data_IF_052589355608
#
_entry.id   IF_052589355608
#
_cell.length_a   1.000
_cell.length_b   1.000
_cell.length_c   1.000
_cell.angle_alpha   90.00
_cell.angle_beta   90.00
_cell.angle_gamma   90.00
#
_symmetry.space_group_name_H-M   'P 1'
#
loop_
_entity.id
_entity.type
_entity.pdbx_description
1 polymer ?
#
# COMPACT_ATOMS: atom_id res chain seq x y z
N UNK A 1 -1.05 -5.11 22.05
CA UNK A 1 -0.44 -3.76 21.61
C UNK A 1 0.53 -3.81 20.14
N UNK A 2 0.20 -3.47 19.19
CA UNK A 2 1.03 -3.72 17.84
C UNK A 2 2.35 -2.55 18.52
N UNK A 3 3.53 -3.29 17.92
CA UNK A 3 4.56 -2.06 18.56
C UNK A 3 4.65 -1.98 17.01
N UNK A 4 4.38 -0.02 17.07
CA UNK A 4 4.75 0.32 15.39
C UNK A 4 5.82 0.53 15.24
N UNK A 5 5.82 -0.02 13.41
CA UNK A 5 7.05 -0.36 12.74
C UNK A 5 7.65 1.50 12.85
N UNK A 6 8.41 2.06 13.19
CA UNK A 6 9.47 2.99 12.95
C UNK A 6 10.61 2.71 12.38
N UNK A 7 11.28 3.89 11.43
CA UNK A 7 12.31 3.54 10.60
C UNK A 7 12.10 5.32 10.65
N UNK A 8 14.04 5.18 11.57
CA UNK A 8 14.67 6.42 11.26
C UNK A 8 16.25 6.59 11.02
N UNK A 9 15.83 7.90 10.00
CA UNK A 9 17.36 8.27 9.14
C UNK A 9 18.12 9.30 9.83
N UNK A 10 19.55 8.93 9.62
CA UNK A 10 20.28 9.69 10.55
C UNK A 10 20.23 11.12 9.53
N UNK A 11 20.11 12.41 9.61
CA UNK A 11 20.36 13.29 9.17
C UNK A 11 20.96 13.89 8.08
N UNK A 12 22.24 13.93 8.55
CA UNK A 12 23.67 13.49 7.55
C UNK A 12 23.36 12.50 6.23
N UNK A 13 23.09 11.64 6.64
CA UNK A 13 23.09 10.10 5.77
C UNK A 13 22.12 10.56 4.56
N UNK A 14 20.90 11.38 5.06
CA UNK A 14 20.03 11.67 4.47
C UNK A 14 20.08 12.59 3.26
N UNK A 15 21.30 13.60 3.84
CA UNK A 15 21.26 14.71 2.82
C UNK A 15 22.40 14.17 1.91
N UNK A 16 23.31 13.41 2.68
CA UNK A 16 24.26 12.82 1.64
C UNK A 16 23.19 12.13 0.16
N UNK A 17 21.95 11.14 0.83
CA UNK A 17 21.45 10.37 -0.12
C UNK A 17 20.71 11.24 -0.99
N UNK A 18 20.41 12.32 -0.99
CA UNK A 18 19.77 13.36 -1.26
C UNK A 18 20.72 14.00 -2.36
N UNK A 19 21.77 14.45 -2.19
CA UNK A 19 22.78 15.26 -3.16
C UNK A 19 22.72 13.96 -4.34
N UNK A 20 23.13 12.71 -3.52
CA UNK A 20 23.95 11.62 -4.94
C UNK A 20 22.11 11.51 -5.55
N UNK A 21 21.01 11.21 -5.27
CA UNK A 21 19.92 11.27 -5.99
C UNK A 21 19.38 12.72 -6.94
N UNK A 22 19.61 13.74 -6.26
CA UNK A 22 19.52 14.65 -7.47
C UNK A 22 20.60 14.67 -8.37
N UNK A 23 21.87 13.98 -8.18
CA UNK A 23 23.03 14.23 -9.33
C UNK A 23 22.61 13.29 -10.04
N UNK A 24 21.83 11.78 -9.98
CA UNK A 24 21.48 10.96 -10.69
C UNK A 24 20.07 10.96 -11.42
N UNK A 25 18.73 11.32 -10.92
CA UNK A 25 17.81 11.98 -11.32
C UNK A 25 18.04 13.00 -12.68
N UNK A 26 17.40 13.22 -13.72
CA UNK A 26 17.44 13.30 -15.22
C UNK A 26 16.19 14.10 -15.19
N UNK A 27 16.01 15.13 -14.24
CA UNK A 27 14.78 15.50 -13.71
C UNK A 27 14.75 17.10 -15.01
N UNK A 28 13.99 17.51 -16.17
CA UNK A 28 13.93 18.73 -16.71
C UNK A 28 12.64 19.96 -15.75
N UNK A 29 13.11 20.65 -15.17
CA UNK A 29 12.96 21.71 -14.05
C UNK A 29 12.14 22.99 -14.87
N UNK A 30 11.44 23.63 -15.32
CA UNK A 30 11.07 25.11 -15.60
C UNK A 30 11.37 25.80 -15.34
N UNK A 31 11.82 27.15 -15.96
CA UNK A 31 11.94 28.52 -15.07
C UNK A 31 11.20 28.84 -14.06
N UNK A 32 12.10 28.94 -12.65
CA UNK A 32 11.73 29.10 -11.66
C UNK A 32 10.93 28.44 -10.51
N UNK A 33 11.36 27.28 -11.10
CA UNK A 33 11.33 26.08 -9.95
C UNK A 33 12.27 25.33 -9.23
N UNK A 34 12.42 24.68 -8.31
CA UNK A 34 13.50 24.04 -7.68
C UNK A 34 13.01 22.82 -7.40
N UNK A 35 13.80 21.99 -7.41
CA UNK A 35 13.06 20.20 -7.34
C UNK A 35 13.90 19.41 -6.18
N UNK A 36 13.68 19.53 -4.85
CA UNK A 36 14.17 19.05 -3.51
C UNK A 36 13.51 17.82 -3.39
N UNK A 37 14.57 16.71 -2.54
CA UNK A 37 14.30 15.73 -2.21
C UNK A 37 13.52 15.93 -0.59
N UNK A 38 12.64 15.17 -0.29
CA UNK A 38 11.97 15.68 0.91
C UNK A 38 11.96 14.11 1.60
N UNK A 39 12.11 12.76 1.20
CA UNK A 39 12.41 11.62 1.99
C UNK A 39 13.27 11.10 0.96
N UNK A 40 14.10 9.48 1.42
CA UNK A 40 14.57 8.99 0.81
C UNK A 40 13.59 7.65 0.79
N UNK A 41 14.03 7.01 -0.20
CA UNK A 41 13.55 5.83 -0.78
C UNK A 41 13.39 4.67 0.86
N UNK A 42 14.18 4.94 1.77
CA UNK A 42 14.45 3.82 3.06
C UNK A 42 13.03 4.58 3.78
N UNK A 43 12.28 5.81 3.61
CA UNK A 43 11.72 6.25 4.35
C UNK A 43 10.39 6.45 3.65
N UNK A 44 10.10 6.30 2.54
CA UNK A 44 8.63 6.73 1.58
C UNK A 44 8.88 5.12 0.40
N UNK A 45 8.35 3.96 1.60
CA UNK A 45 8.63 2.77 1.00
C UNK A 45 6.86 2.30 -0.49
N UNK A 46 7.63 1.97 -1.34
CA UNK A 46 6.51 2.01 -2.86
C UNK A 46 5.70 2.70 -2.71
N UNK A 47 5.57 4.11 -2.64
CA UNK A 47 4.02 4.83 -2.59
C UNK A 47 3.06 4.92 -3.57
N UNK A 48 1.78 4.57 -3.00
CA UNK A 48 0.71 4.53 -4.06
C UNK A 48 -0.36 5.65 -4.04
N UNK A 49 -1.15 5.84 -3.03
CA UNK A 49 -1.90 7.18 -2.60
C UNK A 49 -0.22 8.48 -1.82
N UNK A 50 -0.55 9.62 -1.92
CA UNK A 50 0.06 10.33 -0.83
C UNK A 50 -1.24 11.36 -0.64
N UNK A 51 -0.66 12.00 0.71
CA UNK A 51 -1.37 13.14 1.37
C UNK A 51 -0.72 13.96 1.86
N UNK A 52 -0.62 15.18 2.13
CA UNK A 52 0.03 16.08 2.83
C UNK A 52 -0.81 16.89 4.31
N UNK A 53 -0.01 16.85 5.38
CA UNK A 53 -1.37 17.39 6.36
C UNK A 53 -1.13 18.67 6.86
N UNK A 54 -1.63 19.27 7.39
CA UNK A 54 -1.70 20.91 8.22
C UNK A 54 0.03 21.06 8.88
N UNK A 55 0.48 20.21 9.21
CA UNK A 55 1.77 20.55 9.64
C UNK A 55 2.78 19.93 8.77
N UNK A 56 2.22 19.41 7.26
CA UNK A 56 3.32 19.30 6.24
C UNK A 56 4.15 17.64 6.51
N UNK A 57 3.53 16.91 7.63
CA UNK A 57 3.67 15.32 7.71
C UNK A 57 3.29 14.53 6.16
N UNK A 58 4.11 13.96 5.57
CA UNK A 58 3.26 13.41 4.78
C UNK A 58 3.34 11.86 4.84
N UNK A 59 1.61 11.43 4.42
CA UNK A 59 0.85 9.71 4.87
C UNK A 59 1.17 9.10 3.08
N UNK A 60 1.32 7.89 3.37
CA UNK A 60 1.80 7.22 2.11
C UNK A 60 0.60 6.32 2.35
N UNK A 61 0.19 5.65 1.45
CA UNK A 61 -0.20 3.98 1.45
C UNK A 61 0.88 3.15 0.62
N UNK A 62 0.73 1.53 1.49
CA UNK A 62 1.54 1.14 0.33
C UNK A 62 1.22 -0.11 0.57
N UNK A 63 1.37 -1.04 -1.13
CA UNK A 63 0.34 -2.05 -0.77
C UNK A 63 1.39 -3.37 -1.29
N UNK A 64 0.70 -4.64 -0.34
CA UNK A 64 1.67 -5.96 -0.66
C UNK A 64 1.29 -6.99 -1.49
N UNK A 65 -0.02 -6.67 -1.85
CA UNK A 65 -1.22 -7.47 -2.33
C UNK A 65 -0.90 -7.52 -3.64
N UNK A 66 -0.92 -6.62 -4.79
CA UNK A 66 -0.79 -6.43 -6.05
C UNK A 66 -0.06 -7.66 -6.46
N UNK A 67 0.63 -8.59 -6.26
CA UNK A 67 1.01 -9.50 -6.87
C UNK A 67 0.33 -10.76 -6.92
N UNK A 68 -0.03 -10.93 -5.47
CA UNK A 68 -0.47 -12.61 -5.27
C UNK A 68 -1.96 -12.53 -4.72
N UNK A 69 -1.98 -11.26 -3.91
CA UNK A 69 -4.10 -10.77 -3.15
C UNK A 69 -4.62 -10.15 -3.83
N UNK A 70 -4.19 -9.14 -5.15
CA UNK A 70 -4.95 -8.67 -5.80
C UNK A 70 -5.12 -9.56 -7.58
N UNK A 71 -6.47 -9.54 -8.00
CA UNK A 71 -6.88 -10.29 -8.92
C UNK A 71 -7.03 -9.50 -9.87
N UNK A 72 -5.55 -10.24 -11.01
CA UNK A 72 -5.73 -9.68 -12.41
C UNK A 72 -6.22 -10.44 -13.17
N UNK A 73 -7.45 -10.05 -13.85
CA UNK A 73 -8.34 -11.20 -14.70
C UNK A 73 -7.34 -11.18 -16.92
N UNK A 74 -6.84 -10.57 -16.53
CA UNK A 74 -6.07 -10.42 -17.96
C UNK A 74 -5.37 -11.62 -18.99
N UNK A 75 -4.65 -12.15 -17.75
CA UNK A 75 -4.53 -13.32 -18.39
C UNK A 75 -4.82 -14.33 -18.15
N UNK A 76 -6.58 -14.09 -17.88
CA UNK A 76 -7.42 -15.52 -18.42
C UNK A 76 -8.67 -15.26 -18.60
N UNK A 77 -8.67 -15.52 -20.03
CA UNK A 77 -9.79 -15.16 -20.98
C UNK A 77 -11.24 -15.61 -20.06
N UNK A 78 -11.35 -16.91 -19.77
CA UNK A 78 -12.29 -17.47 -19.14
C UNK A 78 -13.19 -16.89 -18.06
N UNK A 79 -12.28 -16.00 -17.37
CA UNK A 79 -12.98 -14.96 -16.59
C UNK A 79 -13.01 -13.78 -16.82
N UNK A 80 -13.56 -13.26 -17.85
CA UNK A 80 -13.78 -11.81 -18.64
C UNK A 80 -15.13 -12.11 -18.49
N UNK A 81 -15.70 -12.77 -18.85
CA UNK A 81 -17.36 -12.64 -19.05
C UNK A 81 -18.29 -12.33 -17.41
N UNK A 82 -17.24 -13.76 -16.64
CA UNK A 82 -17.96 -13.60 -15.01
C UNK A 82 -17.66 -12.27 -14.38
N UNK A 83 -16.65 -11.56 -14.65
CA UNK A 83 -15.73 -10.24 -13.83
C UNK A 83 -16.80 -9.20 -13.82
N UNK A 84 -16.93 -9.41 -15.40
CA UNK A 84 -17.90 -8.05 -16.05
C UNK A 84 -20.01 -8.41 -15.79
N UNK A 85 -20.36 -9.15 -14.93
CA UNK A 85 -21.52 -9.76 -14.61
C UNK A 85 -21.81 -9.70 -13.22
N UNK A 86 -20.54 -9.14 -12.48
CA UNK A 86 -20.67 -9.02 -11.39
C UNK A 86 -21.55 -7.51 -10.78
N UNK A 87 -22.36 -7.57 -9.69
CA UNK A 87 -23.41 -6.32 -9.44
C UNK A 87 -23.50 -6.23 -8.54
N UNK A 88 -22.37 -6.82 -7.80
CA UNK A 88 -22.15 -6.47 -6.10
C UNK A 88 -20.71 -7.04 -5.20
N UNK A 89 -20.28 -6.70 -4.41
CA UNK A 89 -19.08 -7.49 -3.52
C UNK A 89 -19.36 -8.50 -3.33
N UNK A 90 -20.54 -9.37 -3.35
CA UNK A 90 -20.85 -10.87 -2.64
C UNK A 90 -20.88 -11.88 -3.65
N UNK A 91 -21.10 -11.44 -5.29
CA UNK A 91 -20.83 -11.92 -6.30
C UNK A 91 -19.17 -12.31 -6.79
N UNK A 92 -18.45 -11.17 -6.42
CA UNK A 92 -17.10 -10.89 -6.20
C UNK A 92 -16.89 -11.87 -5.14
N UNK A 93 -17.13 -12.02 -4.26
CA UNK A 93 -17.17 -12.92 -2.86
C UNK A 93 -16.78 -14.41 -3.67
N UNK A 94 -17.90 -14.45 -3.83
CA UNK A 94 -18.60 -16.01 -4.17
C UNK A 94 -17.69 -16.37 -5.81
N UNK A 95 -17.39 -15.36 -6.38
CA UNK A 95 -16.34 -15.61 -7.77
C UNK A 95 -15.26 -16.30 -7.25
N UNK A 96 -14.45 -15.47 -6.58
CA UNK A 96 -13.12 -15.89 -5.72
C UNK A 96 -13.32 -17.23 -5.33
N UNK A 97 -14.76 -17.48 -4.36
CA UNK A 97 -14.37 -18.84 -3.49
C UNK A 97 -14.67 -19.88 -3.94
N UNK A 98 -15.44 -19.70 -5.31
CA UNK A 98 -15.22 -20.88 -6.62
C UNK A 98 -14.20 -21.03 -7.47
N UNK A 99 -13.64 -20.19 -7.78
CA UNK A 99 -12.18 -20.13 -8.63
C UNK A 99 -11.33 -20.61 -8.21
N UNK A 100 -10.64 -20.24 -6.90
CA UNK A 100 -9.78 -20.78 -5.99
C UNK A 100 -10.19 -21.23 -4.69
N UNK A 101 -11.20 -22.45 -5.05
CA UNK A 101 -11.90 -23.48 -4.16
C UNK A 101 -10.77 -24.14 -3.43
N UNK A 102 -10.95 -24.54 -1.98
CA UNK A 102 -9.77 -25.77 -1.71
C UNK A 102 -9.21 -26.89 -2.80
N UNK A 103 -10.45 -27.34 -3.06
CA UNK A 103 -10.69 -29.03 -3.99
C UNK A 103 -10.19 -28.82 -5.39
N UNK A 104 -9.69 -27.43 -6.02
CA UNK A 104 -9.16 -26.94 -7.07
C UNK A 104 -7.78 -26.72 -6.85
N UNK A 105 -7.09 -26.89 -5.58
CA UNK A 105 -5.39 -26.18 -5.33
C UNK A 105 -4.65 -26.97 -6.63
N UNK A 106 -4.39 -28.12 -6.94
CA UNK A 106 -3.69 -28.62 -8.33
C UNK A 106 -4.08 -27.74 -9.28
N UNK A 107 -5.20 -27.32 -9.61
CA UNK A 107 -5.09 -26.35 -10.85
C UNK A 107 -4.95 -24.87 -10.42
N UNK A 108 -4.66 -24.84 -8.83
CA UNK A 108 -4.58 -23.52 -8.75
C UNK A 108 -2.78 -23.20 -8.18
N UNK A 109 -2.55 -24.06 -8.44
CA UNK A 109 -0.50 -24.42 -7.86
C UNK A 109 0.00 -23.28 -8.58
N UNK A 110 0.27 -22.68 -9.51
CA UNK A 110 0.46 -21.70 -10.25
C UNK A 110 0.24 -20.33 -9.11
N UNK A 111 -0.91 -19.73 -8.01
CA UNK A 111 -0.91 -19.44 -6.78
C UNK A 111 0.41 -19.33 -5.86
N UNK A 112 0.74 -18.71 -5.31
CA UNK A 112 2.07 -18.54 -4.39
C UNK A 112 0.91 -19.31 -3.07
N UNK A 113 1.19 -20.35 -2.08
CA UNK A 113 0.94 -20.82 -1.45
C UNK A 113 1.40 -19.32 -0.17
N UNK A 114 1.02 -18.44 0.30
CA UNK A 114 1.04 -17.61 1.00
C UNK A 114 0.72 -17.75 2.68
N UNK A 115 0.12 -18.82 3.13
CA UNK A 115 -0.64 -19.45 4.34
C UNK A 115 0.21 -20.08 4.51
N UNK A 116 0.90 -20.93 4.13
CA UNK A 116 1.68 -22.20 4.07
C UNK A 116 1.57 -23.51 4.49
N UNK A 117 -0.13 -23.34 4.28
CA UNK A 117 -0.67 -24.81 4.53
C UNK A 117 -0.58 -25.77 3.02
N UNK A 118 -0.10 -25.46 2.58
CA UNK A 118 0.25 -26.63 1.51
C UNK A 118 -1.68 -26.85 0.56
N UNK A 119 -2.16 -25.90 0.64
CA UNK A 119 -3.38 -25.53 -0.53
C UNK A 119 -3.37 -23.91 -1.22
N UNK A 120 -3.40 -24.28 -2.15
CA UNK A 120 -3.30 -23.27 -3.32
C UNK A 120 -4.80 -22.57 -3.20
N UNK A 121 -5.23 -21.83 -2.41
CA UNK A 121 -6.82 -21.16 -2.53
C UNK A 121 -7.33 -19.99 -2.10
N UNK A 122 -8.60 -19.47 -2.13
CA UNK A 122 -8.80 -18.03 -1.67
C UNK A 122 -8.39 -17.56 0.30
N UNK A 123 -7.58 -18.54 0.58
CA UNK A 123 -7.17 -18.02 1.84
C UNK A 123 -5.81 -17.23 1.52
N UNK A 124 -5.03 -17.81 0.61
CA UNK A 124 -3.88 -16.91 0.13
C UNK A 124 -4.39 -15.67 -0.50
N UNK A 125 -5.25 -15.67 -0.57
CA UNK A 125 -5.50 -14.16 -0.84
C UNK A 125 -5.87 -12.97 0.18
N UNK A 126 -6.14 -13.60 1.33
CA UNK A 126 -6.00 -13.06 2.66
C UNK A 126 -4.75 -12.85 3.52
N UNK A 127 -3.57 -12.77 3.23
CA UNK A 127 -2.52 -12.84 3.73
C UNK A 127 -1.87 -11.94 3.82
N UNK A 128 -1.37 -11.39 2.75
CA UNK A 128 -0.92 -9.84 2.52
C UNK A 128 -1.83 -8.75 2.52
N UNK A 129 -1.13 -7.69 3.45
CA UNK A 129 -1.78 -6.45 3.36
C UNK A 129 -1.62 -5.32 3.38
N UNK A 130 -2.04 -4.14 2.99
CA UNK A 130 -1.89 -3.05 2.79
C UNK A 130 -1.69 -2.15 4.53
N UNK A 131 -0.70 -1.06 3.85
CA UNK A 131 -0.24 -0.13 4.99
C UNK A 131 -0.59 1.28 4.81
N UNK A 132 -0.39 1.77 5.71
CA UNK A 132 -0.46 3.47 5.97
C UNK A 132 0.57 4.24 6.55
N UNK A 133 1.28 4.76 6.28
CA UNK A 133 2.63 5.55 6.46
C UNK A 133 2.52 7.26 6.60
N UNK A 134 3.13 7.41 8.20
CA UNK A 134 3.53 8.49 8.19
C UNK A 134 4.66 8.95 8.26
N UNK A 135 5.17 10.12 7.83
CA UNK A 135 6.61 10.40 7.38
C UNK A 135 6.55 11.99 7.98
N UNK A 136 7.75 12.15 8.45
CA UNK A 136 7.99 13.56 9.33
C UNK A 136 9.15 13.99 9.44
N UNK A 137 9.13 15.34 9.71
CA UNK A 137 10.64 15.65 9.53
C UNK A 137 10.79 16.36 11.03
N UNK A 138 10.54 15.71 11.95
CA UNK A 138 11.78 15.89 13.30
C UNK A 138 12.20 16.92 13.78
N UNK A 139 13.52 17.09 12.82
CA UNK A 139 14.63 18.18 13.33
C UNK A 139 14.10 19.76 12.44
N UNK A 140 13.23 19.71 11.50
CA UNK A 140 12.76 20.65 10.80
C UNK A 140 13.99 21.04 9.74
N UNK A 141 14.95 20.70 9.26
CA UNK A 141 15.92 20.63 7.97
C UNK A 141 15.21 20.51 6.65
N UNK A 142 14.00 20.63 6.47
CA UNK A 142 13.37 20.49 5.15
C UNK A 142 13.53 18.76 4.67
N UNK A 143 13.36 17.99 5.42
CA UNK A 143 13.88 16.40 5.00
C UNK A 143 13.43 15.79 5.95
N UNK A 144 12.17 14.56 5.72
CA UNK A 144 12.03 13.59 6.54
C UNK A 144 13.00 13.20 6.92
N UNK A 145 13.02 12.89 8.24
CA UNK A 145 13.88 11.34 9.09
C UNK A 145 13.13 10.38 10.29
N UNK A 146 12.19 10.16 10.06
CA UNK A 146 11.06 9.63 10.50
C UNK A 146 9.91 9.12 9.81
N UNK A 147 9.71 7.77 9.78
CA UNK A 147 8.54 6.97 8.99
C UNK A 147 7.97 6.00 9.98
N UNK A 148 6.81 6.38 10.16
CA UNK A 148 5.96 5.22 11.29
C UNK A 148 4.97 4.66 10.44
N UNK A 149 4.86 3.37 10.28
CA UNK A 149 3.74 2.20 10.04
C UNK A 149 2.57 2.77 11.31
N UNK A 150 1.34 3.48 10.31
CA UNK A 150 0.49 3.82 11.40
C UNK A 150 -0.74 2.67 11.13
N UNK A 151 -0.46 1.98 10.05
CA UNK A 151 -1.59 0.52 9.91
C UNK A 151 -0.59 0.09 9.16
N UNK A 152 -1.37 -1.82 9.50
CA UNK A 152 -1.10 -2.76 8.30
C UNK A 152 -2.12 -3.47 8.93
N UNK A 153 -2.75 -3.65 7.79
CA UNK A 153 -4.74 -4.10 8.19
C UNK A 153 -4.98 -4.32 6.74
N UNK A 154 -6.20 -4.80 5.72
CA UNK A 154 -7.25 -4.91 4.80
C UNK A 154 -6.70 -5.82 4.02
N UNK A 155 -7.19 -7.09 4.67
CA UNK A 155 -6.65 -8.51 4.06
C UNK A 155 -7.91 -9.69 3.88
N UNK A 156 -9.05 -8.89 3.19
CA UNK A 156 -10.03 -9.76 3.07
C UNK A 156 -10.14 -10.50 1.44
N UNK A 157 -10.60 -11.50 1.00
CA UNK A 157 -10.08 -11.85 -0.47
C UNK A 157 -11.02 -11.30 -1.88
N UNK A 158 -12.13 -10.14 -1.05
CA UNK A 158 -12.22 -9.14 -2.46
C UNK A 158 -11.76 -7.60 -1.90
N UNK A 159 -10.39 -7.36 -1.12
CA UNK A 159 -9.86 -6.40 -1.11
C UNK A 159 -8.65 -5.92 -2.19
N UNK A 160 -9.27 -4.92 -2.45
CA UNK A 160 -8.27 -3.99 -4.03
C UNK A 160 -7.31 -3.42 -2.74
N UNK A 161 -6.51 -2.50 -3.57
CA UNK A 161 -5.60 -2.10 -2.84
C UNK A 161 -5.69 -0.57 -2.43
N UNK A 162 -5.01 -0.01 -1.55
CA UNK A 162 -5.71 1.23 -0.36
C UNK A 162 -4.84 2.50 -1.47
N UNK A 163 -5.23 2.21 -2.56
CA UNK A 163 -5.51 3.26 -3.70
C UNK A 163 -5.93 5.07 -3.24
N UNK A 164 -6.54 5.01 -2.47
CA UNK A 164 -7.00 6.75 -2.01
C UNK A 164 -6.27 6.81 -0.45
N UNK A 165 -6.00 7.89 -0.10
CA UNK A 165 -6.30 8.18 1.23
C UNK A 165 -6.39 9.58 0.96
N UNK A 166 -7.03 10.21 2.31
CA UNK A 166 -7.28 11.65 2.92
C UNK A 166 -7.06 12.06 4.33
N UNK A 167 -6.35 12.54 4.57
CA UNK A 167 -5.92 13.06 6.13
C UNK A 167 -6.67 14.84 6.17
N UNK A 168 -7.39 14.75 7.48
CA UNK A 168 -7.88 15.78 7.64
C UNK A 168 -8.10 15.87 9.14
N UNK A 169 -7.14 17.18 9.91
CA UNK A 169 -6.96 16.90 11.09
C UNK A 169 -6.70 15.85 11.82
N UNK A 170 -7.01 15.37 12.83
CA UNK A 170 -6.64 13.95 13.13
C UNK A 170 -7.65 12.74 12.57
N UNK A 171 -8.34 13.31 11.65
CA UNK A 171 -8.69 11.86 10.45
C UNK A 171 -7.92 11.43 9.60
N UNK A 172 -8.05 9.70 8.98
CA UNK A 172 -7.53 9.75 8.05
C UNK A 172 -8.28 8.23 7.31
N UNK A 173 -8.65 8.65 6.39
CA UNK A 173 -9.25 8.05 5.54
C UNK A 173 -8.61 7.48 4.40
N UNK A 174 -9.11 6.44 4.65
CA UNK A 174 -8.28 4.95 3.28
C UNK A 174 -9.34 4.68 2.31
N UNK A 175 -9.18 4.86 1.06
CA UNK A 175 -9.74 4.15 0.33
C UNK A 175 -9.26 2.73 0.24
N UNK A 176 -9.62 1.62 0.66
CA UNK A 176 -9.20 0.24 0.03
C UNK A 176 -10.52 -0.20 -0.68
N UNK A 177 -10.55 -0.39 -2.02
CA UNK A 177 -11.92 -1.01 -2.92
C UNK A 177 -12.06 -2.51 -2.08
N UNK A 178 -13.26 -2.54 -1.37
CA UNK A 178 -14.61 -1.83 -2.14
C UNK A 178 -15.29 -0.68 -0.89
N UNK A 179 -14.29 -1.01 0.08
CA UNK A 179 -14.48 0.11 1.53
C UNK A 179 -14.34 1.44 1.27
N UNK A 180 -14.08 2.54 2.35
CA UNK A 180 -13.83 3.54 2.59
C UNK A 180 -13.95 3.30 3.99
N UNK A 181 -12.44 3.39 4.36
CA UNK A 181 -11.63 3.55 6.13
C UNK A 181 -12.12 4.67 6.53
N UNK A 182 -12.40 5.12 8.13
CA UNK A 182 -12.14 6.24 8.63
C UNK A 182 -10.97 5.65 10.33
N UNK A 183 -10.05 6.19 10.06
CA UNK A 183 -8.93 5.67 11.33
C UNK A 183 -9.06 6.86 12.20
N UNK A 184 -9.09 6.43 13.63
CA UNK A 184 -9.02 6.97 14.29
C UNK A 184 -7.46 6.56 15.54
N UNK A 185 -6.86 7.37 15.78
CA UNK A 185 -5.82 7.07 16.90
C UNK A 185 -6.25 6.99 18.13
N UNK A 186 -5.69 5.95 18.34
CA UNK A 186 -6.11 5.47 19.61
C UNK A 186 -5.08 4.85 20.76
N UNK A 187 -3.74 5.21 20.52
CA UNK A 187 -2.81 4.79 21.44
C UNK A 187 -1.96 6.32 21.44
N UNK A 188 -1.94 7.92 20.46
CA UNK A 188 -0.90 8.58 20.39
C UNK A 188 0.20 8.51 20.16
#
# INVERSE_FOLDING_TARGET
MEIPLAIQEDSAVGVAKAKEIRERITAKIADGLELSLWATDSLAPDPIAMQIDDAGNIYLTRTNRSKNSEFDIRGYRQWMTPSIAMQSVEDRRAFLRTTFAPELSEENAWLPDLNHDSIHDWHDLTVEKDEVWKLEDTNKDGMADVSTRILEDFNEEVTDVAGALLVRKEDVFVGVGPDMWRLWDTNG
#
